data_IF_148920189836
#
_entry.id   IF_148920189836
#
_cell.length_a   1.000
_cell.length_b   1.000
_cell.length_c   1.000
_cell.angle_alpha   90.00
_cell.angle_beta   90.00
_cell.angle_gamma   90.00
#
_symmetry.space_group_name_H-M   'P 1'
#
loop_
_entity.id
_entity.type
_entity.pdbx_description
1 polymer ?
#
# COMPACT_ATOMS: atom_id res chain seq x y z
N UNK A 1 -4.75 1.93 -18.41
CA UNK A 1 -3.24 2.86 -19.32
C UNK A 1 -2.14 2.31 -19.29
N UNK A 2 -1.41 1.89 -19.82
CA UNK A 2 -0.03 1.60 -19.85
C UNK A 2 0.68 2.57 -18.99
N UNK A 3 1.04 2.49 -18.11
CA UNK A 3 2.30 3.63 -17.49
C UNK A 3 3.54 3.71 -18.51
N UNK A 4 3.86 4.68 -18.90
CA UNK A 4 5.15 5.02 -19.96
C UNK A 4 6.71 4.18 -19.48
N UNK A 5 7.46 3.57 -20.42
CA UNK A 5 8.03 2.66 -20.04
C UNK A 5 9.02 3.35 -19.24
N UNK A 6 9.51 3.12 -17.75
CA UNK A 6 10.31 3.93 -17.48
C UNK A 6 11.88 3.28 -17.50
N UNK A 7 12.95 3.86 -18.58
CA UNK A 7 14.27 3.42 -18.49
C UNK A 7 15.17 3.31 -16.94
N UNK A 8 15.52 2.34 -17.08
CA UNK A 8 16.83 2.36 -16.10
C UNK A 8 18.04 1.99 -16.71
N UNK A 9 19.22 2.53 -16.35
CA UNK A 9 20.52 2.60 -16.97
C UNK A 9 21.75 2.28 -16.09
N UNK A 10 21.46 2.13 -14.56
CA UNK A 10 22.41 1.41 -13.67
C UNK A 10 21.50 0.35 -13.25
N UNK A 11 20.44 0.06 -13.13
CA UNK A 11 19.98 -1.04 -12.65
C UNK A 11 19.00 -2.26 -13.50
N UNK A 12 18.67 -3.21 -13.56
CA UNK A 12 17.77 -3.74 -13.86
C UNK A 12 16.46 -4.21 -12.84
N UNK A 13 15.26 -3.75 -13.45
CA UNK A 13 14.08 -4.07 -12.74
C UNK A 13 13.35 -4.89 -13.55
N UNK A 14 12.94 -6.24 -12.78
CA UNK A 14 11.71 -6.88 -13.24
C UNK A 14 10.58 -6.88 -12.15
N UNK A 15 9.64 -6.79 -12.81
CA UNK A 15 7.91 -6.53 -12.80
C UNK A 15 7.83 -7.75 -12.04
N UNK A 16 7.62 -8.17 -10.55
CA UNK A 16 7.23 -9.20 -9.37
C UNK A 16 5.72 -9.77 -9.96
N UNK A 17 4.25 -8.90 -10.18
CA UNK A 17 3.24 -9.34 -10.75
C UNK A 17 3.15 -7.87 -11.36
N UNK A 18 1.98 -7.76 -12.03
CA UNK A 18 1.43 -6.53 -12.72
C UNK A 18 1.19 -5.10 -12.08
N UNK A 19 0.58 -5.25 -10.37
CA UNK A 19 0.36 -4.14 -9.98
C UNK A 19 1.55 -3.99 -8.54
N UNK A 20 1.95 -4.68 -8.25
CA UNK A 20 3.37 -4.66 -7.01
C UNK A 20 4.23 -5.56 -7.20
N UNK A 21 5.53 -4.89 -6.43
CA UNK A 21 6.95 -5.79 -6.64
C UNK A 21 7.42 -5.35 -7.36
N UNK A 22 9.00 -5.42 -7.64
CA UNK A 22 9.37 -5.67 -8.14
C UNK A 22 10.97 -6.63 -8.19
N UNK A 23 12.09 -7.26 -8.62
CA UNK A 23 12.87 -7.72 -8.55
C UNK A 23 14.26 -6.13 -9.28
N UNK A 24 15.17 -6.03 -8.21
CA UNK A 24 16.07 -5.38 -8.62
C UNK A 24 17.43 -6.12 -8.59
N UNK A 25 17.95 -5.65 -9.61
CA UNK A 25 19.46 -6.79 -10.23
C UNK A 25 20.10 -5.62 -10.46
N UNK A 26 21.64 -6.13 -10.56
CA UNK A 26 22.93 -5.44 -11.57
C UNK A 26 23.31 -4.79 -10.60
N UNK A 27 23.10 -4.61 -9.03
CA UNK A 27 23.95 -3.54 -8.32
C UNK A 27 24.30 -4.29 -7.03
N UNK A 28 24.87 -3.76 -6.28
CA UNK A 28 25.39 -4.59 -4.44
C UNK A 28 25.56 -3.68 -3.87
N UNK A 29 24.29 -3.92 -3.14
CA UNK A 29 24.19 -2.56 -1.84
C UNK A 29 25.22 -2.74 -1.20
N UNK A 30 25.55 -4.17 -0.81
CA UNK A 30 27.17 -3.82 0.31
C UNK A 30 28.28 -3.47 -0.30
N UNK A 31 28.70 -2.38 -1.26
CA UNK A 31 29.46 -1.40 -1.76
C UNK A 31 28.72 -0.36 -1.63
N UNK A 32 27.93 0.17 -1.66
CA UNK A 32 26.89 1.51 -1.53
C UNK A 32 26.75 1.85 -2.68
N UNK A 33 25.44 3.20 -2.44
CA UNK A 33 24.54 3.38 -3.94
C UNK A 33 25.08 4.93 -4.47
N UNK A 34 25.19 4.91 -5.58
CA UNK A 34 25.58 6.49 -6.41
C UNK A 34 23.84 6.86 -6.25
N UNK A 35 24.59 8.10 -6.16
CA UNK A 35 23.21 9.08 -6.66
C UNK A 35 22.26 8.54 -8.01
N UNK A 36 22.67 8.00 -8.88
CA UNK A 36 21.93 7.80 -10.50
C UNK A 36 21.46 6.45 -9.57
N UNK A 37 22.19 5.76 -9.51
CA UNK A 37 21.41 4.50 -8.60
C UNK A 37 20.19 4.72 -7.81
N UNK A 38 20.47 5.26 -6.80
CA UNK A 38 19.35 5.66 -5.77
C UNK A 38 18.62 6.73 -6.52
N UNK A 39 18.43 7.43 -7.41
CA UNK A 39 17.38 8.33 -8.24
C UNK A 39 16.63 7.22 -8.81
N UNK A 40 17.39 6.05 -9.81
CA UNK A 40 16.38 4.66 -10.22
C UNK A 40 15.84 3.93 -9.19
N UNK A 41 16.20 3.75 -8.27
CA UNK A 41 15.54 2.93 -7.03
C UNK A 41 14.58 3.92 -6.96
N UNK A 42 14.72 5.03 -6.50
CA UNK A 42 13.21 5.75 -5.89
C UNK A 42 12.06 5.70 -6.84
N UNK A 43 12.75 5.50 -7.69
CA UNK A 43 11.93 5.75 -9.19
C UNK A 43 10.99 4.11 -9.11
N UNK A 44 11.85 3.40 -8.82
CA UNK A 44 11.73 1.80 -8.94
C UNK A 44 10.51 1.99 -7.31
N UNK A 45 10.71 2.44 -6.58
CA UNK A 45 10.25 2.35 -4.97
C UNK A 45 8.70 2.88 -5.28
N UNK A 46 8.63 3.78 -5.93
CA UNK A 46 7.49 4.24 -5.92
C UNK A 46 6.24 4.23 -6.93
N UNK A 47 6.76 3.21 -8.03
CA UNK A 47 5.95 2.95 -8.84
C UNK A 47 5.57 1.04 -8.57
N UNK A 48 6.58 0.52 -8.19
CA UNK A 48 6.15 -0.66 -7.69
C UNK A 48 5.66 -1.16 -6.07
N UNK A 49 6.30 -0.29 -5.39
CA UNK A 49 5.49 -0.16 -3.70
C UNK A 49 6.75 -1.71 -2.73
N UNK A 50 7.18 -2.32 -3.67
CA UNK A 50 8.35 -3.38 -2.89
C UNK A 50 8.91 -3.57 -4.11
N UNK A 51 10.59 -3.28 -3.57
CA UNK A 51 11.38 -4.10 -3.59
C UNK A 51 12.49 -5.02 -4.15
N UNK A 52 12.51 -6.00 -4.27
CA UNK A 52 13.53 -7.37 -3.83
C UNK A 52 14.91 -7.47 -4.82
N UNK A 53 16.11 -7.00 -4.33
CA UNK A 53 17.39 -7.03 -4.86
C UNK A 53 17.61 -8.34 -4.12
N UNK A 54 17.85 -8.79 -5.23
CA UNK A 54 17.83 -10.16 -5.54
C UNK A 54 19.98 -10.73 -5.78
N UNK A 55 20.29 -11.47 -5.70
CA UNK A 55 21.65 -12.05 -5.52
C UNK A 55 22.72 -10.82 -5.38
N UNK A 56 22.34 -10.40 -3.56
CA UNK A 56 23.36 -9.44 -3.03
C UNK A 56 24.35 -10.48 -2.26
N UNK A 57 25.15 -9.59 -1.97
CA UNK A 57 26.46 -10.19 -0.43
C UNK A 57 25.51 -9.81 0.48
N UNK A 58 26.50 -9.93 1.67
CA UNK A 58 25.91 -9.79 3.20
C UNK A 58 25.98 -8.13 2.95
N UNK A 59 25.03 -6.88 3.04
CA UNK A 59 25.20 -5.70 3.20
C UNK A 59 25.86 -5.20 4.81
N UNK A 60 27.46 -4.53 4.87
CA UNK A 60 27.70 -4.08 6.08
C UNK A 60 26.70 -3.59 6.92
N UNK A 61 26.48 -3.19 8.18
CA UNK A 61 25.45 -2.72 9.24
C UNK A 61 25.78 -1.33 9.11
N UNK A 62 26.72 -0.68 8.26
CA UNK A 62 27.35 0.61 8.34
C UNK A 62 26.43 1.03 6.94
N UNK A 63 26.33 -0.03 5.92
CA UNK A 63 25.94 0.23 4.51
C UNK A 63 24.33 0.46 4.36
N UNK A 64 24.10 -0.82 5.72
CA UNK A 64 22.50 -0.59 5.57
C UNK A 64 22.02 0.50 6.21
N UNK A 65 22.73 0.94 7.06
CA UNK A 65 22.21 2.14 7.47
C UNK A 65 22.55 3.44 6.99
N UNK A 66 22.81 3.21 6.31
CA UNK A 66 23.13 4.58 5.07
C UNK A 66 22.45 4.89 3.73
N UNK A 67 22.47 3.49 3.76
CA UNK A 67 21.19 3.54 2.50
C UNK A 67 19.70 3.77 3.12
N UNK A 68 19.73 3.10 4.22
CA UNK A 68 18.08 3.54 4.92
C UNK A 68 18.09 5.25 4.57
N UNK A 69 19.38 5.83 5.36
CA UNK A 69 19.27 7.45 5.19
C UNK A 69 20.05 8.00 4.24
N UNK A 70 19.79 7.61 3.18
CA UNK A 70 19.31 7.87 1.45
C UNK A 70 17.57 8.45 1.77
N UNK A 71 17.00 7.82 1.75
CA UNK A 71 15.64 7.96 2.11
C UNK A 71 14.79 8.79 3.05
N UNK A 72 15.53 8.97 4.59
CA UNK A 72 14.99 9.59 5.45
C UNK A 72 16.11 9.30 7.07
N UNK A 73 15.41 10.66 7.95
CA UNK A 73 15.84 9.76 9.49
C UNK A 73 15.37 8.27 9.71
N UNK A 74 16.05 7.71 10.45
CA UNK A 74 16.08 5.89 10.64
C UNK A 74 14.72 6.31 11.82
N UNK A 75 13.86 5.39 12.14
CA UNK A 75 13.10 5.19 12.74
C UNK A 75 13.59 4.14 13.90
N UNK A 76 13.88 4.50 14.91
CA UNK A 76 13.87 3.16 16.02
C UNK A 76 12.57 2.81 17.00
N UNK A 77 12.77 1.45 16.33
CA UNK A 77 11.14 0.89 17.35
C UNK A 77 11.41 0.58 18.45
N UNK A 78 10.00 1.30 19.58
CA UNK A 78 10.24 1.47 20.61
C UNK A 78 10.44 -0.06 21.79
N UNK A 79 9.58 -1.11 20.62
CA UNK A 79 10.34 -2.44 21.69
C UNK A 79 11.17 -3.66 21.37
N UNK A 80 11.81 -2.99 20.59
CA UNK A 80 12.93 -3.86 19.77
C UNK A 80 14.42 -4.15 20.09
N UNK A 81 14.93 -5.41 20.18
CA UNK A 81 16.32 -5.42 20.61
C UNK A 81 16.89 -5.09 19.55
N UNK A 82 18.03 -4.06 19.71
CA UNK A 82 19.03 -3.63 18.67
C UNK A 82 20.16 -4.57 18.38
N UNK A 83 20.43 -4.24 17.83
CA UNK A 83 22.31 -5.05 17.19
C UNK A 83 23.08 -4.17 18.24
N UNK A 84 24.08 -5.22 18.80
CA UNK A 84 25.47 -4.52 19.43
C UNK A 84 25.97 -3.15 18.67
N UNK A 85 26.66 -2.03 19.06
CA UNK A 85 27.10 -1.23 18.26
C UNK A 85 26.23 -0.87 17.17
N UNK A 86 24.87 -1.07 16.81
CA UNK A 86 24.52 -0.18 15.79
C UNK A 86 22.83 0.00 16.21
N UNK A 87 22.53 0.43 16.73
CA UNK A 87 21.31 0.73 17.44
C UNK A 87 20.15 1.24 16.49
N UNK A 88 20.49 1.45 15.16
CA UNK A 88 19.52 1.55 14.37
C UNK A 88 19.11 0.51 13.48
N UNK A 89 19.77 -0.61 14.22
CA UNK A 89 19.19 -1.86 13.38
C UNK A 89 18.61 -2.94 14.42
N UNK A 90 17.48 -2.92 14.10
CA UNK A 90 16.75 -4.23 14.70
C UNK A 90 16.44 -6.02 13.62
N UNK A 91 17.56 -6.59 15.06
CA UNK A 91 18.07 -7.77 14.12
C UNK A 91 16.48 -8.96 14.66
N UNK A 92 15.85 -9.03 13.29
CA UNK A 92 14.93 -10.46 13.16
C UNK A 92 15.44 -11.67 13.61
N UNK A 93 15.05 -12.40 14.52
CA UNK A 93 15.67 -14.05 15.08
C UNK A 93 14.56 -14.39 15.63
N UNK A 94 14.39 -15.71 15.01
CA UNK A 94 13.35 -16.82 15.29
C UNK A 94 14.14 -18.50 15.33
N UNK A 95 14.18 -18.74 16.04
CA UNK A 95 14.49 -20.28 16.14
C UNK A 95 13.79 -21.17 17.13
N UNK A 96 14.35 -22.30 17.66
CA UNK A 96 13.66 -23.92 17.98
C UNK A 96 12.96 -23.29 19.46
N UNK A 97 13.48 -22.40 20.07
CA UNK A 97 13.44 -21.62 21.31
C UNK A 97 12.19 -20.61 21.68
N UNK A 98 12.18 -19.70 20.27
CA UNK A 98 11.30 -18.99 20.26
C UNK A 98 9.87 -19.76 19.78
N UNK A 99 9.14 -18.71 21.07
CA UNK A 99 7.63 -19.15 21.17
C UNK A 99 6.47 -18.56 20.01
N UNK A 100 7.03 -17.11 19.80
CA UNK A 100 6.30 -16.36 18.97
C UNK A 100 7.53 -15.97 17.42
N UNK A 101 7.35 -15.62 16.37
CA UNK A 101 7.77 -14.76 15.33
C UNK A 101 7.05 -13.22 14.93
N UNK A 102 7.89 -12.75 14.49
CA UNK A 102 7.68 -11.58 14.16
C UNK A 102 6.90 -11.01 13.02
N UNK A 103 5.50 -10.03 13.23
CA UNK A 103 4.83 -10.11 11.97
C UNK A 103 4.19 -11.09 10.76
N UNK A 104 3.49 -11.68 11.89
CA UNK A 104 2.72 -13.02 11.60
C UNK A 104 1.85 -12.82 11.30
N UNK A 105 0.69 -11.72 11.41
CA UNK A 105 -0.44 -11.06 11.07
C UNK A 105 -0.34 -9.95 10.12
N UNK A 106 -1.32 -9.52 9.12
CA UNK A 106 -1.03 -8.53 8.22
C UNK A 106 -1.10 -7.19 8.67
N UNK A 107 -0.24 -6.43 8.17
CA UNK A 107 0.52 -5.03 8.90
C UNK A 107 0.55 -4.41 8.15
N UNK A 108 0.88 -2.82 8.37
CA UNK A 108 1.82 -2.01 7.88
C UNK A 108 2.41 -2.15 9.24
N UNK A 109 4.35 -1.68 9.32
CA UNK A 109 4.67 -1.93 10.50
C UNK A 109 4.53 -0.51 11.12
N UNK A 110 4.21 -0.43 12.49
CA UNK A 110 3.81 0.66 13.58
C UNK A 110 3.15 2.15 13.25
N UNK A 111 1.73 1.37 12.92
CA UNK A 111 1.04 2.19 12.17
C UNK A 111 0.03 2.74 13.28
N UNK A 112 0.74 2.36 14.62
CA UNK A 112 0.13 3.00 15.86
C UNK A 112 1.05 4.35 16.31
N UNK A 113 1.87 4.90 15.53
CA UNK A 113 2.62 5.71 15.79
C UNK A 113 1.93 7.34 15.13
N UNK A 114 2.08 8.09 15.81
CA UNK A 114 1.84 9.09 14.93
C UNK A 114 2.47 9.86 13.56
N UNK A 115 3.65 9.32 13.14
CA UNK A 115 4.29 9.27 12.33
C UNK A 115 5.11 7.84 11.60
N UNK A 116 4.60 7.35 11.39
CA UNK A 116 4.38 5.65 11.38
C UNK A 116 5.47 5.88 9.75
N UNK A 117 6.62 4.82 9.96
CA UNK A 117 7.88 4.80 9.02
C UNK A 117 7.21 4.69 7.41
N UNK A 118 7.58 5.36 6.59
CA UNK A 118 7.78 5.60 5.06
C UNK A 118 7.86 3.82 4.77
N UNK A 119 8.88 3.25 5.17
CA UNK A 119 9.19 1.93 5.00
C UNK A 119 10.21 1.23 5.35
N UNK A 120 10.43 -0.05 5.43
CA UNK A 120 11.03 -0.86 6.27
C UNK A 120 12.10 -1.90 5.09
N UNK A 121 13.69 -1.97 5.36
CA UNK A 121 14.43 -2.96 4.62
C UNK A 121 15.21 -3.90 5.34
N UNK A 122 14.76 -5.08 4.63
CA UNK A 122 15.12 -6.19 5.71
C UNK A 122 16.08 -7.00 4.37
N UNK A 123 17.35 -7.67 5.23
CA UNK A 123 18.05 -8.62 5.02
C UNK A 123 17.99 -10.04 5.30
N UNK A 124 17.62 -11.07 4.66
CA UNK A 124 18.27 -12.44 5.79
C UNK A 124 19.22 -13.16 4.95
N UNK A 125 20.14 -13.58 6.55
CA UNK A 125 21.71 -13.93 6.65
C UNK A 125 21.48 -15.54 6.78
N UNK A 126 20.52 -15.89 7.57
CA UNK A 126 20.25 -17.61 7.86
C UNK A 126 18.70 -17.54 7.45
N UNK A 127 18.56 -18.53 6.71
CA UNK A 127 17.51 -19.42 5.84
C UNK A 127 16.92 -20.79 6.34
N UNK A 128 16.09 -20.93 6.65
CA UNK A 128 15.03 -22.53 6.61
C UNK A 128 15.41 -23.31 5.59
N UNK A 129 15.49 -24.13 5.45
CA UNK A 129 15.97 -25.18 4.07
C UNK A 129 14.57 -25.01 3.53
N UNK A 130 13.10 -25.10 4.00
CA UNK A 130 11.76 -24.60 3.29
C UNK A 130 10.78 -23.58 4.39
N UNK A 131 10.22 -22.79 3.88
CA UNK A 131 9.34 -21.84 4.39
C UNK A 131 10.43 -20.79 4.47
N UNK A 132 9.12 -19.57 5.21
CA UNK A 132 10.17 -18.67 5.63
C UNK A 132 9.25 -17.40 5.13
N UNK A 133 8.73 -17.42 3.70
CA UNK A 133 8.36 -16.85 2.81
C UNK A 133 7.90 -15.31 3.61
N UNK A 134 7.61 -14.27 3.03
CA UNK A 134 7.13 -12.90 3.43
C UNK A 134 5.70 -13.30 2.31
N UNK A 135 4.64 -12.41 2.58
CA UNK A 135 3.40 -11.97 1.54
C UNK A 135 3.31 -10.32 1.58
N UNK A 136 3.55 -9.62 0.72
CA UNK A 136 2.66 -8.50 0.68
C UNK A 136 1.18 -8.41 0.04
N UNK A 137 0.42 -6.84 0.42
CA UNK A 137 -0.30 -6.72 -0.38
C UNK A 137 -0.65 -5.16 -0.50
N UNK A 138 -1.06 -4.75 -1.78
CA UNK A 138 -1.19 -3.62 -2.81
C UNK A 138 -2.29 -2.84 -1.98
N UNK A 139 -2.57 -1.75 -1.28
CA UNK A 139 -3.01 -1.19 -0.50
C UNK A 139 -4.02 0.05 -1.46
N UNK A 140 -3.15 0.04 -2.47
CA UNK A 140 -3.57 0.87 -3.90
C UNK A 140 -4.65 0.42 -4.32
N UNK A 141 -4.44 -1.18 -5.23
CA UNK A 141 -5.06 -1.97 -5.78
C UNK A 141 -6.91 -2.24 -4.67
N UNK A 142 -6.39 -2.19 -3.65
CA UNK A 142 -7.51 -2.74 -2.36
C UNK A 142 -8.43 -1.48 -2.45
N UNK A 143 -8.09 0.18 -2.52
CA UNK A 143 -8.71 0.71 -2.42
C UNK A 143 -9.33 1.14 -3.94
N UNK A 144 -8.82 0.67 -4.79
CA UNK A 144 -9.41 1.02 -6.21
C UNK A 144 -10.49 -0.10 -6.61
N UNK A 145 -10.23 -1.14 -5.67
CA UNK A 145 -11.62 -2.31 -5.92
C UNK A 145 -12.49 -2.07 -5.46
N UNK A 146 -12.77 -1.35 -4.09
CA UNK A 146 -14.16 -0.70 -3.87
C UNK A 146 -15.18 -0.37 -4.51
N UNK A 147 -16.27 -0.54 -4.14
CA UNK A 147 -17.28 0.26 -5.03
C UNK A 147 -17.33 1.77 -4.50
N UNK A 148 -17.94 2.54 -5.93
CA UNK A 148 -17.71 3.95 -5.25
C UNK A 148 -19.06 4.69 -4.17
N UNK A 149 -19.62 3.67 -3.64
CA UNK A 149 -20.57 3.75 -2.36
C UNK A 149 -19.92 3.50 -1.49
N UNK A 150 -18.94 2.46 -1.29
CA UNK A 150 -18.11 2.27 -0.39
C UNK A 150 -17.02 3.29 0.09
N UNK A 151 -16.56 3.49 -0.87
CA UNK A 151 -15.41 4.50 -1.46
C UNK A 151 -16.01 6.00 -0.64
N UNK A 152 -17.10 6.21 -0.97
CA UNK A 152 -17.78 7.82 -0.32
C UNK A 152 -17.54 7.14 0.74
N UNK A 153 -18.19 6.16 1.54
CA UNK A 153 -18.84 6.14 2.65
C UNK A 153 -17.19 5.99 3.90
N UNK A 154 -16.16 5.70 3.28
CA UNK A 154 -14.99 5.41 4.10
C UNK A 154 -14.30 7.09 3.80
N UNK A 155 -14.14 7.92 3.03
CA UNK A 155 -13.80 9.33 2.81
C UNK A 155 -14.51 10.40 4.18
N UNK A 156 -13.10 10.96 4.83
CA UNK A 156 -13.51 11.48 5.68
C UNK A 156 -13.44 10.70 7.02
N UNK A 157 -13.45 9.43 7.20
CA UNK A 157 -12.78 8.21 8.39
C UNK A 157 -12.11 8.18 8.84
N UNK A 158 -11.94 8.36 10.08
CA UNK A 158 -10.39 7.62 10.94
C UNK A 158 -10.98 6.88 11.85
N UNK A 159 -9.70 5.88 12.15
CA UNK A 159 -9.56 4.79 12.69
C UNK A 159 -8.58 5.02 13.95
N UNK A 160 -8.70 4.04 15.11
CA UNK A 160 -7.20 4.80 16.11
C UNK A 160 -6.68 3.18 15.76
N UNK A 161 -5.18 3.33 15.92
CA UNK A 161 -4.16 2.10 16.11
C UNK A 161 -3.58 1.98 17.36
N UNK A 162 -3.67 0.89 17.47
CA UNK A 162 -3.32 0.73 18.94
C UNK A 162 -2.33 -0.45 19.11
N UNK A 163 -0.85 -0.31 20.32
CA UNK A 163 -0.19 -1.51 20.28
C UNK A 163 0.07 -2.11 21.63
N UNK A 164 -0.83 -1.46 22.16
CA UNK A 164 -0.86 -2.33 23.72
C UNK A 164 -0.90 -3.77 23.58
N UNK A 165 -2.08 -4.64 23.00
CA UNK A 165 -2.22 -5.35 22.86
C UNK A 165 -1.88 -6.22 21.80
N UNK A 166 -0.41 -5.97 21.67
CA UNK A 166 0.95 -6.38 20.80
C UNK A 166 1.89 -6.46 21.25
N UNK A 167 2.55 -5.51 21.92
CA UNK A 167 3.88 -5.21 22.41
C UNK A 167 3.76 -5.96 24.01
N UNK A 168 2.79 -5.77 24.82
CA UNK A 168 2.92 -6.26 26.30
C UNK A 168 3.29 -7.69 26.07
N UNK A 169 4.09 -8.34 27.41
CA UNK A 169 4.21 -9.63 27.14
C UNK A 169 5.12 -10.44 26.06
N UNK A 170 5.30 -9.56 24.77
CA UNK A 170 5.89 -9.89 23.72
C UNK A 170 7.07 -10.55 23.61
N UNK A 171 8.24 -9.89 24.41
CA UNK A 171 9.61 -10.00 24.46
C UNK A 171 9.88 -10.43 26.05
N UNK A 172 9.18 -10.78 26.51
CA UNK A 172 9.40 -11.18 28.20
C UNK A 172 10.28 -12.60 28.35
N UNK A 173 10.19 -13.95 26.90
CA UNK A 173 11.19 -14.51 26.62
C UNK A 173 12.38 -14.11 26.52
N UNK A 174 12.80 -13.35 25.91
CA UNK A 174 14.00 -12.38 25.43
C UNK A 174 14.64 -11.31 26.42
N UNK A 175 13.96 -11.67 27.82
CA UNK A 175 14.27 -10.58 29.15
C UNK A 175 14.10 -9.52 28.97
N UNK A 176 12.81 -8.69 27.87
CA UNK A 176 12.65 -7.59 28.31
C UNK A 176 11.40 -7.50 29.20
N UNK A 177 11.67 -6.65 30.08
CA UNK A 177 10.19 -6.41 30.81
C UNK A 177 9.13 -5.31 30.72
N UNK A 178 7.79 -5.65 30.71
CA UNK A 178 6.68 -4.52 30.05
C UNK A 178 6.90 -3.41 30.78
N UNK A 179 7.52 -2.90 31.98
CA UNK A 179 7.23 -2.07 32.82
C UNK A 179 7.86 -0.86 32.23
N UNK A 180 8.89 -0.95 31.03
CA UNK A 180 9.22 0.30 30.34
C UNK A 180 8.57 0.19 28.90
N UNK A 181 7.80 -0.47 28.44
CA UNK A 181 7.35 -0.62 27.15
C UNK A 181 6.24 0.66 26.74
N UNK A 182 6.64 1.08 25.51
CA UNK A 182 6.18 2.22 25.50
C UNK A 182 4.69 1.44 24.35
N UNK A 183 3.76 1.70 24.55
CA UNK A 183 2.66 1.53 24.05
C UNK A 183 1.84 2.44 22.90
N UNK A 184 2.08 3.21 22.02
CA UNK A 184 1.57 4.20 21.29
C UNK A 184 0.70 3.81 20.66
N UNK A 185 -0.63 4.71 20.94
CA UNK A 185 -1.62 4.65 20.12
C UNK A 185 -1.86 6.26 19.32
N UNK A 186 -2.86 5.82 17.84
CA UNK A 186 -2.29 6.94 17.35
C UNK A 186 -4.02 6.90 16.60
N UNK A 187 -3.78 7.94 16.09
CA UNK A 187 -5.44 8.49 14.81
C UNK A 187 -4.95 8.48 13.40
N UNK A 188 -5.49 8.08 12.93
CA UNK A 188 -5.16 8.19 11.29
C UNK A 188 -6.20 7.98 10.17
N UNK A 189 -6.42 8.46 9.02
CA UNK A 189 -7.68 8.26 8.31
C UNK A 189 -7.44 7.13 7.43
N UNK A 190 -8.87 6.24 7.43
CA UNK A 190 -9.23 5.31 6.70
C UNK A 190 -8.14 4.89 5.58
N UNK A 191 -8.74 6.09 4.43
CA UNK A 191 -7.72 6.64 3.46
C UNK A 191 -6.68 7.44 3.19
N UNK A 192 -5.18 7.01 3.17
CA UNK A 192 -4.25 7.74 3.11
C UNK A 192 -4.22 8.07 1.68
N UNK A 193 -3.79 9.91 1.54
CA UNK A 193 -3.56 9.96 -0.09
C UNK A 193 -1.98 9.83 0.11
N UNK A 194 -1.25 9.15 -0.63
CA UNK A 194 0.85 8.70 -0.64
C UNK A 194 1.19 10.16 -0.79
N UNK A 195 2.29 10.64 -0.09
CA UNK A 195 2.93 11.86 -0.11
C UNK A 195 3.42 12.27 -0.76
N UNK A 196 4.12 11.19 -1.93
CA UNK A 196 5.08 11.52 -3.20
C UNK A 196 3.92 10.83 -4.61
N UNK A 197 2.97 9.83 -4.79
CA UNK A 197 2.62 9.56 -5.43
C UNK A 197 1.21 10.19 -6.00
N UNK A 198 0.33 10.99 -5.01
CA UNK A 198 -0.74 11.26 -4.60
C UNK A 198 -1.90 10.22 -4.81
N UNK A 199 -1.33 8.75 -4.61
CA UNK A 199 -2.54 7.94 -4.95
C UNK A 199 -3.18 7.91 -3.29
N UNK A 200 -4.48 7.08 -3.57
CA UNK A 200 -5.01 6.23 -2.38
C UNK A 200 -5.16 5.73 -1.83
N UNK A 201 -4.67 4.86 -0.70
CA UNK A 201 -4.67 3.28 -0.03
C UNK A 201 -5.39 3.95 0.89
N UNK A 202 -6.01 1.94 0.67
CA UNK A 202 -6.79 1.68 2.45
C UNK A 202 -5.37 1.76 3.81
N UNK A 203 -5.93 2.75 4.60
CA UNK A 203 -4.62 2.42 6.11
C UNK A 203 -5.02 2.50 7.26
N UNK A 204 -5.61 1.07 6.86
CA UNK A 204 -5.93 0.02 8.06
C UNK A 204 -5.48 -1.72 8.17
N UNK A 205 -5.29 -2.02 9.34
CA UNK A 205 -4.46 -3.34 9.14
C UNK A 205 -5.47 -3.94 10.46
N UNK A 206 -4.78 -5.42 10.52
CA UNK A 206 -5.61 -6.56 11.43
C UNK A 206 -5.01 -6.10 12.55
N UNK A 207 -3.83 -6.01 13.02
CA UNK A 207 -2.62 -6.32 13.98
C UNK A 207 -2.93 -4.55 14.97
N UNK A 208 -3.27 -3.62 14.18
CA UNK A 208 -2.67 -2.47 15.56
C UNK A 208 -4.64 -1.32 14.85
N UNK A 209 -5.33 -1.86 14.04
CA UNK A 209 -6.46 -1.24 13.64
C UNK A 209 -7.80 -1.67 14.61
N UNK A 210 -7.77 -0.65 16.08
CA UNK A 210 -9.14 -1.47 16.80
C UNK A 210 -10.45 -0.81 16.64
N UNK A 211 -10.53 0.48 16.29
CA UNK A 211 -11.74 1.09 16.17
C UNK A 211 -11.87 2.19 15.11
N UNK A 212 -12.92 2.20 14.51
CA UNK A 212 -13.43 3.34 13.01
C UNK A 212 -14.08 4.32 14.71
N UNK A 213 -13.89 6.02 14.03
CA UNK A 213 -13.65 7.01 15.30
C UNK A 213 -14.87 7.16 15.47
N UNK A 214 -15.38 7.61 14.19
CA UNK A 214 -17.08 8.25 13.64
C UNK A 214 -18.23 7.17 13.62
N UNK A 215 -17.95 5.92 14.04
CA UNK A 215 -19.08 5.12 13.86
C UNK A 215 -19.04 4.47 15.37
N UNK A 216 -20.68 3.44 15.88
CA UNK A 216 -20.41 2.72 16.99
C UNK A 216 -19.45 1.62 17.21
N UNK A 217 -18.98 1.04 17.73
CA UNK A 217 -18.27 -0.29 17.82
C UNK A 217 -18.83 -1.17 17.28
N UNK A 218 -20.21 -1.54 17.00
CA UNK A 218 -20.42 -2.28 16.59
C UNK A 218 -20.51 -2.75 14.91
N UNK A 219 -21.17 -1.06 14.40
CA UNK A 219 -20.53 -0.82 12.86
C UNK A 219 -19.54 -0.44 12.59
N UNK A 220 -18.79 -0.29 13.55
CA UNK A 220 -17.13 -0.11 13.20
C UNK A 220 -16.45 -1.44 13.07
N UNK A 221 -16.65 -2.54 14.08
CA UNK A 221 -16.23 -3.93 14.10
C UNK A 221 -16.67 -4.66 13.11
N UNK A 222 -18.29 -4.67 12.67
CA UNK A 222 -18.32 -5.27 11.57
C UNK A 222 -17.62 -4.23 10.11
N UNK A 223 -18.00 -3.34 9.87
CA UNK A 223 -17.00 -2.67 8.60
C UNK A 223 -15.31 -3.04 8.42
N UNK A 224 -14.81 -2.70 9.39
CA UNK A 224 -13.15 -3.34 9.99
C UNK A 224 -13.08 -4.96 9.15
N UNK A 225 -14.19 -5.57 10.30
CA UNK A 225 -13.51 -7.10 9.49
C UNK A 225 -13.96 -7.06 8.17
N UNK A 226 -14.81 -6.71 7.44
CA UNK A 226 -15.19 -6.65 5.95
C UNK A 226 -13.99 -6.08 5.25
N UNK A 227 -13.71 -4.97 5.72
CA UNK A 227 -12.29 -4.67 5.08
C UNK A 227 -11.06 -5.04 5.17
N UNK A 228 -10.84 -5.47 6.38
CA UNK A 228 -9.31 -6.50 6.48
C UNK A 228 -9.74 -7.86 5.32
N UNK A 229 -10.73 -8.41 5.73
CA UNK A 229 -11.01 -9.30 4.68
C UNK A 229 -10.73 -9.15 3.25
N UNK A 230 -10.97 -8.15 2.74
CA UNK A 230 -10.93 -7.69 1.59
C UNK A 230 -9.39 -7.05 1.08
N UNK A 231 -8.65 -6.29 2.14
CA UNK A 231 -7.34 -5.94 1.86
C UNK A 231 -6.49 -7.41 2.24
N UNK A 232 -6.76 -8.20 2.61
CA UNK A 232 -6.53 -9.44 2.65
C UNK A 232 -7.09 -10.70 1.47
N UNK A 233 -7.00 -10.52 0.57
CA UNK A 233 -7.76 -10.98 -1.30
C UNK A 233 -6.36 -11.28 -1.59
N UNK A 234 -6.05 -12.31 -2.14
CA UNK A 234 -5.51 -12.92 -3.01
C UNK A 234 -4.51 -11.83 -4.46
N UNK A 235 -5.52 -11.55 -5.33
CA UNK A 235 -5.84 -10.79 -5.83
C UNK A 235 -5.03 -9.25 -5.46
N UNK A 236 -5.11 -8.69 -4.54
CA UNK A 236 -4.23 -7.69 -4.12
C UNK A 236 -2.58 -7.87 -3.92
N UNK A 237 -2.30 -9.47 -3.52
CA UNK A 237 -1.40 -10.25 -2.50
C UNK A 237 -0.14 -10.26 -3.75
N UNK A 238 1.33 -10.61 -3.10
CA UNK A 238 2.64 -11.11 -3.53
C UNK A 238 2.98 -12.16 -2.76
N UNK A 239 3.82 -13.13 -2.90
CA UNK A 239 4.82 -14.28 -1.79
C UNK A 239 5.77 -13.84 -2.17
N UNK A 240 6.86 -13.65 -1.64
CA UNK A 240 8.34 -13.76 -1.89
C UNK A 240 8.78 -14.77 -1.07
N UNK A 241 9.66 -15.68 -2.61
CA UNK A 241 10.29 -16.24 -1.29
C UNK A 241 11.90 -16.01 -1.05
N UNK A 242 12.66 -15.73 -0.48
CA UNK A 242 14.17 -15.11 -0.17
C UNK A 242 15.04 -16.36 -0.42
N UNK A 243 16.08 -15.80 -0.81
CA UNK A 243 17.62 -16.47 -1.30
C UNK A 243 18.22 -15.88 -0.47
N UNK A 244 19.76 -16.59 0.09
CA UNK A 244 20.27 -16.09 1.25
C UNK A 244 20.68 -14.78 1.32
N UNK A 245 20.74 -13.66 1.69
CA UNK A 245 21.05 -12.30 1.35
C UNK A 245 20.08 -11.86 0.83
N UNK A 246 19.22 -12.05 0.05
CA UNK A 246 18.17 -11.30 -0.55
C UNK A 246 17.70 -10.40 0.47
N UNK A 247 17.54 -9.19 -0.06
CA UNK A 247 16.81 -7.83 0.72
C UNK A 247 15.41 -7.46 0.04
N UNK A 248 14.56 -7.10 0.70
CA UNK A 248 13.18 -6.50 0.38
C UNK A 248 13.24 -4.80 1.25
N UNK A 249 12.80 -3.79 0.32
CA UNK A 249 12.39 -2.90 0.76
C UNK A 249 10.84 -2.51 0.16
N UNK A 250 9.98 -2.16 1.56
CA UNK A 250 8.38 -2.05 1.14
C UNK A 250 7.89 -0.23 1.41
N UNK A 251 7.31 -0.29 0.41
CA UNK A 251 6.82 1.09 1.59
C UNK A 251 5.38 0.68 2.27
N UNK A 252 5.45 0.91 3.56
CA UNK A 252 4.74 1.05 4.91
C UNK A 252 3.34 1.99 4.38
N UNK A 253 3.80 3.42 3.85
CA UNK A 253 2.20 4.51 3.20
C UNK A 253 1.71 3.64 2.32
N UNK A 254 1.64 2.23 1.44
CA UNK A 254 0.88 1.85 0.57
C UNK A 254 1.15 0.25 0.54
N UNK A 255 1.45 -0.52 1.34
CA UNK A 255 1.53 -1.88 1.53
C UNK A 255 1.41 -2.98 2.97
N UNK A 256 0.40 -3.60 2.89
CA UNK A 256 0.52 -4.31 4.30
C UNK A 256 1.66 -5.44 3.51
N UNK A 257 2.08 -6.42 4.68
CA UNK A 257 3.62 -7.61 4.75
C UNK A 257 2.41 -8.14 5.91
N UNK A 258 2.93 -9.48 5.73
CA UNK A 258 2.84 -10.73 6.33
C UNK A 258 3.93 -11.59 6.69
N UNK A 259 4.64 -12.05 7.32
CA UNK A 259 5.29 -13.09 7.64
C UNK A 259 4.96 -14.57 7.81
N UNK A 260 5.41 -15.12 7.43
CA UNK A 260 5.25 -16.84 7.24
C UNK A 260 5.98 -17.11 8.41
N UNK A 261 5.63 -18.45 9.49
CA UNK A 261 6.21 -18.85 10.48
C UNK A 261 5.94 -20.80 10.32
N UNK A 262 6.06 -20.86 9.09
CA UNK A 262 5.94 -22.17 8.49
C UNK A 262 7.04 -22.93 8.88
N UNK A 263 8.27 -22.60 9.42
CA UNK A 263 9.66 -23.39 8.99
C UNK A 263 9.87 -23.70 10.77
N UNK A 264 9.37 -23.37 11.63
CA UNK A 264 9.67 -24.19 13.07
C UNK A 264 10.03 -25.83 12.99
N UNK A 265 11.26 -25.98 13.29
CA UNK A 265 12.34 -25.81 14.54
C UNK A 265 12.95 -25.27 14.24
N UNK A 266 13.68 -24.53 12.56
CA UNK A 266 14.82 -24.42 11.97
C UNK A 266 14.66 -22.97 12.34
N UNK A 267 16.29 -22.21 12.05
CA UNK A 267 16.23 -21.32 12.21
C UNK A 267 15.92 -19.68 10.96
N UNK A 268 15.74 -19.01 11.36
CA UNK A 268 15.93 -17.36 10.25
C UNK A 268 15.91 -16.44 10.79
N UNK A 269 17.54 -15.91 10.46
CA UNK A 269 17.55 -14.52 10.86
C UNK A 269 18.10 -13.28 9.92
N UNK A 270 18.10 -12.10 10.52
CA UNK A 270 18.42 -10.75 9.45
C UNK A 270 17.98 -9.59 10.42
N UNK A 271 18.67 -8.39 9.36
CA UNK A 271 18.82 -7.55 9.93
C UNK A 271 17.90 -6.64 9.21
N UNK A 272 17.32 -5.39 9.85
CA UNK A 272 16.30 -4.64 9.67
C UNK A 272 16.61 -3.10 9.80
N UNK A 273 16.70 -2.25 8.79
CA UNK A 273 16.30 -0.61 9.27
C UNK A 273 15.22 -0.36 8.84
N UNK A 274 14.20 0.45 9.61
CA UNK A 274 13.34 0.99 9.17
C UNK A 274 13.16 3.04 9.03
N UNK A 275 12.67 3.30 8.25
CA UNK A 275 13.16 4.71 7.64
C UNK A 275 11.51 5.86 8.21
N UNK A 276 11.68 6.52 9.03
CA UNK A 276 10.74 7.51 9.68
C UNK A 276 9.82 8.26 8.45
N UNK A 277 8.80 8.39 8.60
CA UNK A 277 7.98 8.48 7.65
C UNK A 277 6.99 10.02 8.06
N UNK A 278 5.87 10.62 7.58
CA UNK A 278 5.07 11.48 7.19
C UNK A 278 3.72 11.11 8.38
N UNK A 279 3.18 12.14 9.18
CA UNK A 279 1.79 11.63 9.37
C UNK A 279 0.65 11.21 8.63
N UNK A 280 0.23 10.38 8.23
CA UNK A 280 -0.80 10.31 7.31
C UNK A 280 -1.98 11.20 7.09
N UNK A 281 -2.12 12.03 6.12
CA UNK A 281 -3.53 12.50 5.91
C UNK A 281 -4.26 12.11 4.90
N UNK A 282 -4.99 12.90 4.43
CA UNK A 282 -6.09 12.38 3.35
C UNK A 282 -5.94 13.58 2.55
N UNK A 283 -5.91 13.87 1.19
CA UNK A 283 -6.00 14.84 0.55
C UNK A 283 -7.38 14.96 -0.13
N UNK A 284 -8.33 15.80 0.12
CA UNK A 284 -9.50 15.81 -0.16
C UNK A 284 -9.24 15.99 -2.13
N UNK A 285 -9.36 15.22 -2.77
CA UNK A 285 -9.48 15.79 -4.29
C UNK A 285 -11.03 16.37 -4.14
N UNK A 286 -11.19 17.48 -4.47
CA UNK A 286 -12.40 18.54 -4.47
C UNK A 286 -12.98 17.36 -5.79
N UNK A 287 -14.02 17.05 -5.42
CA UNK A 287 -15.27 16.14 -6.57
C UNK A 287 -15.49 16.92 -7.39
N UNK A 288 -14.84 16.46 -8.75
CA UNK A 288 -15.15 16.92 -10.17
C UNK A 288 -16.94 17.44 -10.30
N UNK A 289 -16.27 18.99 -10.58
CA UNK A 289 -17.91 19.52 -10.81
C UNK A 289 -18.56 18.85 -11.36
N UNK A 290 -18.25 18.06 -12.85
CA UNK A 290 -19.21 17.02 -13.02
C UNK A 290 -20.12 16.00 -12.94
N UNK A 291 -19.90 15.18 -11.65
CA UNK A 291 -20.68 14.52 -11.00
C UNK A 291 -21.48 15.18 -9.96
N UNK A 292 -22.03 16.57 -10.13
CA UNK A 292 -23.30 17.11 -9.70
C UNK A 292 -24.46 17.26 -11.03
N UNK A 293 -24.27 16.65 -11.78
CA UNK A 293 -25.06 16.80 -12.50
C UNK A 293 -25.63 15.38 -12.98
N UNK A 294 -25.71 14.38 -12.25
CA UNK A 294 -26.66 13.29 -12.18
C UNK A 294 -27.77 12.85 -11.60
N UNK A 295 -28.40 13.82 -10.83
CA UNK A 295 -29.20 14.09 -9.68
C UNK A 295 -30.24 13.77 -10.75
N UNK A 296 -30.83 12.64 -10.11
CA UNK A 296 -32.65 12.48 -11.20
C UNK A 296 -33.52 13.51 -10.96
N UNK A 297 -33.70 14.44 -11.06
CA UNK A 297 -35.16 14.61 -11.19
C UNK A 297 -36.24 14.26 -11.44
N UNK A 298 -36.61 13.65 -10.62
CA UNK A 298 -38.07 13.23 -10.68
C UNK A 298 -39.20 14.11 -10.44
N UNK A 299 -39.28 15.11 -11.40
CA UNK A 299 -40.39 15.88 -11.42
C UNK A 299 -41.35 15.55 -12.31
N UNK A 300 -42.64 15.47 -11.82
CA UNK A 300 -43.98 15.26 -11.54
C UNK A 300 -44.62 16.64 -12.56
N UNK A 301 -45.30 15.81 -14.09
CA UNK A 301 -45.39 16.47 -14.94
C UNK A 301 -47.20 16.91 -14.28
N UNK A 302 -47.21 18.15 -14.23
CA UNK A 302 -48.70 19.16 -14.03
C UNK A 302 -48.23 20.05 -15.03
N UNK A 303 -49.69 19.61 -15.96
CA UNK A 303 -50.58 20.62 -17.00
C UNK A 303 -50.62 21.65 -16.24
N UNK A 304 -50.86 22.84 -16.83
CA UNK A 304 -51.56 24.10 -16.54
C UNK A 304 -51.51 25.45 -17.45
N UNK A 305 -52.27 25.50 -18.40
CA UNK A 305 -52.41 26.78 -19.34
C UNK A 305 -52.87 28.11 -18.52
N UNK A 306 -52.11 29.21 -19.27
CA UNK A 306 -53.15 30.60 -19.42
C UNK A 306 -52.18 31.28 -20.49
N UNK A 307 -52.93 31.46 -21.58
CA UNK A 307 -53.19 32.91 -22.59
C UNK A 307 -52.81 33.47 -22.13
N UNK A 308 -51.79 34.74 -23.32
CA UNK A 308 -51.70 36.16 -23.11
C UNK A 308 -50.38 36.80 -23.14
N UNK A 309 -49.89 37.72 -24.14
CA UNK A 309 -50.40 38.21 -25.50
C UNK A 309 -49.55 39.39 -26.18
N UNK A 310 -49.89 38.90 -27.50
CA UNK A 310 -49.11 39.90 -28.81
C UNK A 310 -47.84 40.48 -29.12
N UNK A 311 -47.68 40.64 -30.15
CA UNK A 311 -47.01 41.47 -31.27
C UNK A 311 -45.09 41.45 -30.97
N UNK A 312 -44.43 41.74 -32.20
CA UNK A 312 -44.66 42.16 -33.72
C UNK A 312 -43.87 41.50 -34.16
N UNK A 313 -43.94 40.92 -35.63
CA UNK A 313 -43.01 41.63 -36.77
C UNK A 313 -41.67 40.66 -36.97
N UNK A 314 -40.84 40.12 -38.33
CA UNK A 314 -41.50 39.71 -39.66
C UNK A 314 -40.26 39.25 -39.93
N UNK A 315 -40.39 38.19 -40.67
CA UNK A 315 -39.48 37.23 -41.99
C UNK A 315 -38.09 37.22 -42.06
N UNK A 316 -37.36 36.15 -42.16
CA UNK A 316 -37.20 35.09 -42.66
C UNK A 316 -36.07 34.46 -42.60
N UNK A 317 -35.49 33.00 -42.88
CA UNK A 317 -35.95 32.22 -44.04
C UNK A 317 -35.07 31.01 -44.10
N UNK A 318 -35.95 29.79 -44.59
CA UNK A 318 -35.27 28.54 -44.94
C UNK A 318 -35.56 27.94 -46.03
N UNK A 319 -34.88 26.99 -46.52
CA UNK A 319 -35.15 25.61 -46.47
C UNK A 319 -33.94 24.31 -46.32
N UNK A 320 -34.40 23.67 -45.43
CA UNK A 320 -33.63 22.56 -45.42
C UNK A 320 -33.38 21.70 -46.01
N UNK A 321 -32.48 20.80 -46.63
CA UNK A 321 -32.26 19.24 -47.31
C UNK A 321 -31.97 17.93 -46.22
N UNK A 322 -32.46 16.98 -46.36
CA UNK A 322 -32.07 16.02 -45.80
C UNK A 322 -32.28 14.51 -46.72
N UNK A 323 -30.41 14.35 -47.14
CA UNK A 323 -30.18 13.35 -48.12
C UNK A 323 -30.32 11.91 -47.35
N UNK A 324 -31.32 11.00 -48.29
CA UNK A 324 -31.43 9.74 -47.76
C UNK A 324 -30.10 8.51 -49.09
N UNK A 325 -29.38 7.66 -48.53
CA UNK A 325 -28.87 6.98 -49.05
C UNK A 325 -28.76 5.62 -48.84
N UNK A 326 -29.47 4.62 -48.96
CA UNK A 326 -29.31 3.19 -49.14
C UNK A 326 -27.97 2.64 -49.37
N UNK A 327 -27.79 1.78 -48.83
CA UNK A 327 -26.77 0.66 -49.27
C UNK A 327 -26.50 -0.69 -49.04
N UNK A 328 -27.29 -1.51 -49.40
CA UNK A 328 -27.60 -3.15 -49.11
C UNK A 328 -27.36 -3.74 -50.30
N UNK A 329 -26.87 -4.72 -50.79
CA UNK A 329 -26.98 -5.68 -51.73
C UNK A 329 -25.00 -6.07 -52.38
N UNK A 330 -25.05 -7.20 -52.00
CA UNK A 330 -23.87 -8.03 -52.59
C UNK A 330 -23.32 -9.35 -52.10
N UNK A 331 -24.23 -10.27 -52.14
CA UNK A 331 -23.57 -11.60 -52.20
C UNK A 331 -22.49 -12.55 -52.73
N UNK A 332 -21.47 -13.42 -52.48
CA UNK A 332 -21.29 -14.37 -53.25
C UNK A 332 -20.86 -16.20 -52.08
N UNK A 333 -21.52 -16.61 -51.46
CA UNK A 333 -20.77 -18.28 -51.44
C UNK A 333 -19.72 -18.95 -50.76
N UNK A 334 -19.63 -20.24 -50.27
CA UNK A 334 -18.87 -20.46 -49.54
C UNK A 334 -18.30 -21.77 -50.52
N UNK A 335 -16.95 -22.14 -50.39
CA UNK A 335 -16.41 -23.65 -50.58
C UNK A 335 -15.54 -24.20 -49.07
N UNK A 336 -16.89 -25.48 -48.46
CA UNK A 336 -16.18 -26.11 -47.27
C UNK A 336 -15.53 -26.32 -46.17
#
# INVERSE_FOLDING_TARGET
MATPAVSYSRIEIRPYAPNLGAEVRGISLAHGVSAQEFDEIRKAFLIHQVLFFRDQEEIPPCRHIEFGRMFGELHAHPAAPAMEGYPEIFEIHAHRESKVANGEFWHSDVSCDEIPPLGTMLQLHILPSSGGDTMFSDMYAAWDALSAPMQNMLMGLTATHESAHVYLGRYADRGQDDNNISCPSAVHPIVRSHPDTKRQALYINRTFTTRINELSEEEGRVILNMLFGHCEQIEFQIRFRWSRNDMAFWDNRCCMHRAIWDYWPEERKGRRVTIKGDRPSQCTRDPDPLQRKSGVCHGICKIRSRIRGKCCRRSATLPATCSIINGIGGRCDAIR
#
